data_IF_589608443408
#
_entry.id   IF_589608443408
#
_cell.length_a   1.000
_cell.length_b   1.000
_cell.length_c   1.000
_cell.angle_alpha   90.00
_cell.angle_beta   90.00
_cell.angle_gamma   90.00
#
_symmetry.space_group_name_H-M   'P 1'
#
loop_
_entity.id
_entity.type
_entity.pdbx_description
1 polymer ?
#
# COMPACT_ATOMS: atom_id res chain seq x y z
N UNK A 1 -12.85 3.34 -14.08
CA UNK A 1 -12.79 3.14 -14.03
C UNK A 1 -12.81 2.15 -13.13
N UNK A 2 -12.63 1.84 -13.05
CA UNK A 2 -13.08 1.22 -12.08
C UNK A 2 -12.65 0.66 -11.97
N UNK A 3 -11.84 0.11 -12.60
CA UNK A 3 -11.84 -0.69 -12.03
C UNK A 3 -10.62 -1.33 -11.96
N UNK A 4 -9.91 -0.85 -11.62
CA UNK A 4 -8.98 -1.24 -11.02
C UNK A 4 -9.14 -1.42 -9.98
N UNK A 5 -9.53 -1.23 -9.34
CA UNK A 5 -8.94 -0.88 -8.03
C UNK A 5 -8.98 -1.85 -6.88
N UNK A 6 -7.98 -3.03 -7.66
CA UNK A 6 -7.28 -4.06 -6.70
C UNK A 6 -6.39 -3.49 -6.03
N UNK A 7 -5.70 -2.51 -6.06
CA UNK A 7 -4.26 -2.06 -5.80
C UNK A 7 -4.46 -0.10 -5.72
N UNK A 8 -4.10 0.22 -4.23
CA UNK A 8 -3.86 1.57 -4.37
C UNK A 8 -2.76 2.27 -4.70
N UNK A 9 -2.95 2.79 -5.76
CA UNK A 9 -1.61 3.00 -6.86
C UNK A 9 -0.83 3.95 -5.85
N UNK A 10 -1.60 5.08 -5.42
CA UNK A 10 -1.08 5.73 -4.36
C UNK A 10 -0.08 5.35 -3.01
N UNK A 11 -1.00 4.48 -2.73
CA UNK A 11 -0.67 3.68 -1.26
C UNK A 11 0.84 2.77 -1.33
N UNK A 12 0.75 2.02 -3.02
CA UNK A 12 1.98 1.55 -3.40
C UNK A 12 3.33 2.34 -3.37
N UNK A 13 2.65 3.62 -3.98
CA UNK A 13 3.92 4.26 -4.80
C UNK A 13 4.47 4.61 -3.10
N UNK A 14 3.71 5.47 -2.01
CA UNK A 14 4.52 5.34 -0.58
C UNK A 14 5.01 4.18 -0.45
N UNK A 15 4.40 3.40 -0.22
CA UNK A 15 4.59 1.91 -0.01
C UNK A 15 6.31 1.64 -0.34
N UNK A 16 7.03 2.15 -2.06
CA UNK A 16 7.55 1.84 -2.89
C UNK A 16 9.07 3.02 -2.24
N UNK A 17 8.21 3.86 -2.02
CA UNK A 17 8.97 5.20 -1.58
C UNK A 17 9.81 4.60 0.13
N UNK A 18 9.13 4.31 0.72
CA UNK A 18 9.51 3.78 1.94
C UNK A 18 10.50 2.41 1.97
N UNK A 19 9.99 1.97 0.94
CA UNK A 19 11.20 0.77 0.94
C UNK A 19 12.35 1.43 0.09
N UNK A 20 12.41 2.75 -0.19
CA UNK A 20 13.59 2.93 -0.51
C UNK A 20 14.00 1.57 -2.74
N UNK A 21 12.57 2.07 -3.57
CA UNK A 21 13.02 0.85 -3.80
C UNK A 21 12.50 -0.53 -4.26
N UNK A 22 12.78 -1.21 -3.39
CA UNK A 22 12.80 -2.19 -3.26
C UNK A 22 11.18 -2.74 -3.34
N UNK A 23 11.07 -3.43 -3.86
CA UNK A 23 9.63 -4.25 -4.33
C UNK A 23 9.08 -5.09 -3.11
N UNK A 24 10.15 -5.83 -2.85
CA UNK A 24 9.87 -7.47 -1.69
C UNK A 24 9.25 -6.09 -0.83
N UNK A 25 10.09 -5.03 0.30
CA UNK A 25 9.94 -4.20 1.18
C UNK A 25 8.77 -3.45 0.90
N UNK A 26 8.16 -3.10 -0.17
CA UNK A 26 7.34 -1.97 -0.21
C UNK A 26 6.03 -2.81 -0.33
N UNK A 27 6.18 -4.43 -0.54
CA UNK A 27 4.77 -4.95 -0.40
C UNK A 27 4.57 -5.07 0.88
N UNK A 28 5.64 -5.32 1.52
CA UNK A 28 5.19 -5.44 3.37
C UNK A 28 4.52 -4.33 4.08
N UNK A 29 5.25 -3.29 3.36
CA UNK A 29 4.96 -1.74 3.60
C UNK A 29 3.66 -1.73 3.47
N UNK A 30 3.25 -2.01 1.85
CA UNK A 30 1.87 -1.74 1.57
C UNK A 30 1.03 -2.72 2.19
N UNK A 31 1.38 -3.59 2.68
CA UNK A 31 0.45 -4.43 3.24
C UNK A 31 -0.06 -3.82 4.96
N UNK A 32 1.15 -3.33 5.52
CA UNK A 32 0.76 -2.90 6.93
C UNK A 32 0.27 -1.63 6.65
N UNK A 33 0.76 -0.81 5.64
CA UNK A 33 -0.70 0.73 5.51
C UNK A 33 -2.03 -0.18 5.16
N UNK A 34 -2.06 -0.51 4.07
CA UNK A 34 -3.74 -1.24 4.14
C UNK A 34 -4.09 -2.04 5.48
N UNK A 35 -3.41 -2.76 6.07
CA UNK A 35 -4.20 -2.97 7.38
C UNK A 35 -5.06 -2.15 8.32
N UNK A 36 -3.54 -0.99 8.17
CA UNK A 36 -4.19 0.05 9.45
C UNK A 36 -5.45 1.31 8.47
N UNK A 37 -5.76 1.00 7.55
CA UNK A 37 -6.82 1.69 6.88
C UNK A 37 -7.73 0.94 7.43
N UNK A 38 -7.91 -0.08 6.63
CA UNK A 38 -8.93 -1.09 6.88
C UNK A 38 -9.47 -0.87 8.73
N UNK A 39 -8.43 -1.43 9.97
CA UNK A 39 -8.50 -1.24 11.23
C UNK A 39 -8.95 0.18 11.53
N UNK A 40 -9.56 1.23 11.02
CA UNK A 40 -9.75 2.52 11.64
C UNK A 40 -10.58 2.28 12.44
N UNK A 41 -11.60 1.56 12.93
CA UNK A 41 -12.30 1.08 13.96
C UNK A 41 -12.74 1.90 14.59
N UNK A 42 -13.28 1.45 14.70
CA UNK A 42 -13.55 2.32 15.37
C UNK A 42 -14.01 2.75 15.68
#
# INVERSE_FOLDING_TARGET
EYLDGDRDEELYAKALKEADGDEIEADHIYYNLFMQLDNKDD
#
